data_IF_844904225447
#
_entry.id   IF_844904225447
#
_cell.length_a   1.000
_cell.length_b   1.000
_cell.length_c   1.000
_cell.angle_alpha   90.00
_cell.angle_beta   90.00
_cell.angle_gamma   90.00
#
_symmetry.space_group_name_H-M   'P 1'
#
loop_
_entity.id
_entity.type
_entity.pdbx_description
1 polymer ?
#
# COMPACT_ATOMS: atom_id res chain seq x y z
N UNK A 1 16.15 -14.09 -7.86
CA UNK A 1 15.46 -12.36 -8.14
C UNK A 1 16.26 -11.25 -7.37
N UNK A 2 16.25 -10.04 -8.16
CA UNK A 2 16.99 -8.92 -7.46
C UNK A 2 16.23 -8.52 -5.71
N UNK A 3 17.09 -8.40 -5.12
CA UNK A 3 16.22 -7.77 -3.33
C UNK A 3 16.32 -6.53 -3.92
N UNK A 4 15.04 -5.63 -3.64
CA UNK A 4 15.02 -4.43 -3.29
C UNK A 4 15.06 -4.06 -1.98
N UNK A 5 15.22 -3.02 -1.53
CA UNK A 5 15.80 -1.91 -0.84
C UNK A 5 14.61 -1.22 -0.86
N UNK A 6 14.33 -0.08 0.08
CA UNK A 6 13.34 1.32 0.04
C UNK A 6 13.52 2.06 -0.92
N UNK A 7 14.67 2.11 -1.03
CA UNK A 7 14.97 3.35 -2.69
C UNK A 7 14.67 2.13 -3.64
N UNK A 8 15.19 1.47 -3.80
CA UNK A 8 15.10 0.46 -5.03
C UNK A 8 13.56 0.12 -5.15
N UNK A 9 12.41 -0.13 -4.44
CA UNK A 9 11.03 0.05 -4.63
C UNK A 9 10.55 0.41 -4.78
N UNK A 10 10.44 2.15 -4.21
CA UNK A 10 10.45 3.42 -5.16
C UNK A 10 10.66 3.88 -5.96
N UNK A 11 11.45 3.72 -6.93
CA UNK A 11 11.84 4.00 -8.17
C UNK A 11 11.56 2.76 -9.07
N UNK A 12 11.43 1.72 -8.79
CA UNK A 12 10.66 0.47 -9.60
C UNK A 12 9.14 1.30 -9.57
N UNK A 13 8.46 1.03 -8.53
CA UNK A 13 7.01 1.51 -8.43
C UNK A 13 6.58 2.84 -9.51
N UNK A 14 7.47 3.66 -9.03
CA UNK A 14 7.20 5.36 -9.66
C UNK A 14 7.47 4.99 -11.60
N UNK A 15 8.33 4.21 -11.81
CA UNK A 15 9.17 3.40 -13.26
C UNK A 15 7.47 2.88 -13.96
N UNK A 16 6.83 1.51 -12.81
CA UNK A 16 5.83 0.70 -13.28
C UNK A 16 4.24 1.96 -13.64
N UNK A 17 4.12 2.65 -12.26
CA UNK A 17 3.23 3.43 -13.02
C UNK A 17 2.97 4.33 -14.06
N UNK A 18 4.10 5.04 -14.50
CA UNK A 18 4.60 5.73 -15.61
C UNK A 18 4.64 4.80 -17.04
N UNK A 19 5.01 4.15 -16.94
CA UNK A 19 5.74 3.23 -18.27
C UNK A 19 5.83 1.33 -17.83
N UNK A 20 4.72 0.77 -17.88
CA UNK A 20 4.65 -0.60 -17.46
C UNK A 20 5.33 -1.79 -18.57
N UNK A 21 5.68 -1.46 -19.57
CA UNK A 21 6.48 -2.28 -20.42
C UNK A 21 8.22 -1.69 -20.66
N UNK A 22 8.28 -0.48 -20.19
CA UNK A 22 9.82 -0.46 -20.04
C UNK A 22 9.94 -0.92 -17.88
N UNK A 23 9.20 -0.62 -17.21
CA UNK A 23 9.45 -1.14 -16.37
C UNK A 23 9.55 -2.47 -15.95
N UNK A 24 8.88 -3.46 -17.09
CA UNK A 24 8.65 -5.16 -16.91
C UNK A 24 10.39 -5.31 -17.83
N UNK A 25 11.13 -4.89 -18.55
CA UNK A 25 12.12 -4.67 -18.50
C UNK A 25 13.18 -4.98 -18.01
N UNK A 26 13.28 -4.16 -17.13
CA UNK A 26 14.37 -3.53 -16.45
C UNK A 26 14.04 -4.30 -14.93
N UNK A 27 12.88 -4.15 -14.10
CA UNK A 27 12.15 -4.71 -13.06
C UNK A 27 11.80 -6.33 -13.14
N UNK A 28 11.30 -6.66 -13.90
CA UNK A 28 10.27 -8.01 -14.31
C UNK A 28 9.01 -7.65 -13.75
N UNK A 29 7.83 -8.46 -13.78
CA UNK A 29 6.80 -8.45 -13.60
C UNK A 29 5.99 -8.02 -12.37
N UNK A 30 5.75 -7.18 -11.98
CA UNK A 30 5.41 -6.34 -10.47
C UNK A 30 5.17 -7.63 -9.42
N UNK A 31 4.36 -8.78 -9.88
CA UNK A 31 3.77 -9.39 -9.12
C UNK A 31 4.82 -10.69 -8.89
N UNK A 32 6.00 -10.37 -9.18
CA UNK A 32 7.47 -11.52 -8.77
C UNK A 32 8.29 -10.37 -7.87
N UNK A 33 8.18 -9.30 -7.56
CA UNK A 33 9.41 -8.34 -7.06
C UNK A 33 9.16 -8.52 -5.70
N UNK A 34 10.61 -9.24 -5.11
CA UNK A 34 11.23 -9.63 -3.83
C UNK A 34 11.09 -8.34 -2.76
N UNK A 35 10.27 -8.26 -1.70
CA UNK A 35 10.00 -7.78 -0.73
C UNK A 35 10.42 -7.98 0.61
N UNK A 36 11.54 -8.82 0.75
CA UNK A 36 12.06 -9.08 1.68
C UNK A 36 13.14 -8.38 2.87
N UNK A 37 13.61 -7.47 1.90
CA UNK A 37 13.91 -6.15 2.46
C UNK A 37 13.21 -4.82 2.81
N UNK A 38 12.39 -4.85 2.22
CA UNK A 38 11.53 -3.79 2.37
C UNK A 38 11.15 -3.35 3.74
N UNK A 39 11.26 -2.32 4.35
CA UNK A 39 10.24 -1.92 5.33
C UNK A 39 9.29 -0.67 5.27
N UNK A 40 9.75 -0.02 4.33
CA UNK A 40 9.13 1.58 4.07
C UNK A 40 8.52 1.45 2.87
N UNK A 41 6.68 1.28 2.49
CA UNK A 41 6.28 1.26 1.43
C UNK A 41 5.37 2.68 1.06
N UNK A 42 5.58 3.75 2.01
CA UNK A 42 4.77 4.95 1.97
C UNK A 42 4.72 5.71 0.41
N UNK A 43 3.14 6.02 0.23
CA UNK A 43 3.00 6.43 -1.41
C UNK A 43 3.44 5.45 -2.65
N UNK A 44 3.66 4.39 -2.42
CA UNK A 44 4.50 3.63 -3.63
C UNK A 44 3.50 4.06 -4.57
N UNK A 45 2.51 3.50 -4.64
CA UNK A 45 1.05 4.12 -5.80
C UNK A 45 0.58 4.64 -5.55
N UNK A 46 0.70 5.95 -4.73
CA UNK A 46 -0.54 6.62 -4.50
C UNK A 46 -0.37 8.41 -5.90
N UNK A 47 -1.92 8.80 -6.06
CA UNK A 47 -1.46 9.83 -7.03
C UNK A 47 -0.56 10.51 -7.08
N UNK A 48 0.16 10.92 -6.07
CA UNK A 48 1.57 11.90 -5.97
C UNK A 48 2.48 11.35 -7.23
N UNK A 49 2.26 10.55 -7.61
CA UNK A 49 3.10 9.68 -8.57
C UNK A 49 2.45 9.98 -9.95
N UNK A 50 1.45 11.10 -9.97
CA UNK A 50 0.49 11.76 -10.96
C UNK A 50 -0.80 10.88 -11.86
N UNK A 51 -1.42 11.02 -12.83
CA UNK A 51 -2.15 10.56 -13.18
C UNK A 51 -2.45 9.18 -13.13
N UNK A 52 -0.73 8.78 -13.84
CA UNK A 52 0.03 7.10 -13.72
C UNK A 52 -0.67 6.37 -12.03
N UNK A 53 -0.54 7.40 -11.32
CA UNK A 53 -0.76 6.58 -10.02
C UNK A 53 -2.39 6.12 -9.71
N UNK A 54 -2.96 7.06 -10.53
CA UNK A 54 -4.30 6.77 -10.08
C UNK A 54 -5.14 5.94 -11.26
N UNK A 55 -4.20 5.31 -12.14
CA UNK A 55 -4.67 4.59 -12.95
C UNK A 55 -3.93 2.98 -12.33
N UNK A 56 -2.84 3.08 -11.49
CA UNK A 56 -2.20 1.79 -10.77
C UNK A 56 -3.76 0.91 -10.75
N UNK A 57 -3.25 -0.43 -11.19
CA UNK A 57 -4.21 -1.77 -10.41
C UNK A 57 -3.43 -2.72 -10.76
N UNK A 58 -2.22 -2.77 -10.68
CA UNK A 58 -1.42 -4.45 -10.66
C UNK A 58 -1.40 -5.02 -9.50
N UNK A 59 -1.19 -6.45 -9.84
CA UNK A 59 -1.49 -8.13 -9.42
C UNK A 59 -0.14 -7.56 -8.27
N UNK A 60 -0.71 -7.38 -6.69
CA UNK A 60 0.20 -7.57 -5.85
C UNK A 60 0.48 -9.12 -4.78
N UNK A 61 -0.58 -9.65 -5.48
CA UNK A 61 -1.66 -10.34 -4.64
C UNK A 61 -0.22 -11.39 -3.68
N UNK A 62 1.10 -11.81 -4.73
CA UNK A 62 1.84 -12.97 -4.45
C UNK A 62 3.47 -11.58 -3.23
N UNK A 63 3.51 -10.64 -3.46
CA UNK A 63 3.90 -10.00 -2.23
C UNK A 63 4.07 -10.51 -0.87
N UNK A 64 5.32 -11.18 -0.64
CA UNK A 64 5.65 -11.31 1.28
C UNK A 64 5.68 -9.83 1.98
N UNK A 65 4.68 -9.08 2.69
CA UNK A 65 4.90 -7.85 2.93
C UNK A 65 4.92 -7.92 4.67
N UNK A 66 5.36 -9.30 4.99
CA UNK A 66 6.00 -9.76 6.87
C UNK A 66 6.81 -8.92 7.49
N UNK A 67 7.92 -8.54 6.63
CA UNK A 67 9.00 -7.09 6.78
C UNK A 67 8.35 -5.70 7.13
N UNK A 68 7.43 -5.77 6.26
CA UNK A 68 7.24 -3.82 6.22
C UNK A 68 6.43 -3.11 8.04
N UNK A 69 7.03 -1.81 7.82
CA UNK A 69 6.40 -1.15 8.93
C UNK A 69 5.53 -0.30 8.86
N UNK A 70 5.91 0.49 7.52
CA UNK A 70 5.03 1.61 6.73
C UNK A 70 4.16 1.48 5.60
N UNK A 71 2.99 1.37 5.26
CA UNK A 71 2.28 1.28 4.35
C UNK A 71 1.60 2.59 4.04
N UNK A 72 1.70 3.88 4.80
CA UNK A 72 0.74 4.99 4.43
C UNK A 72 0.15 5.35 3.12
N UNK A 73 -0.78 5.87 3.08
CA UNK A 73 -0.66 6.52 1.34
C UNK A 73 -0.68 5.47 0.29
N UNK A 74 0.33 4.18 0.49
CA UNK A 74 0.03 3.29 -0.85
C UNK A 74 -0.29 3.31 -1.67
N UNK A 75 -1.53 3.34 -1.48
CA UNK A 75 -2.84 3.46 -2.75
C UNK A 75 -3.57 4.73 -2.70
N UNK A 76 -3.15 5.93 -2.13
CA UNK A 76 -3.77 6.96 -1.55
C UNK A 76 -3.94 7.51 -3.47
N UNK A 77 -5.48 7.77 -3.79
CA UNK A 77 -5.79 8.11 -5.29
C UNK A 77 -5.79 7.06 -6.09
N UNK A 78 -5.34 6.30 -5.77
CA UNK A 78 -5.20 5.04 -6.90
C UNK A 78 -6.72 4.31 -7.45
N UNK A 79 -7.18 5.59 -8.33
CA UNK A 79 -8.75 5.46 -8.11
C UNK A 79 -8.87 3.68 -8.57
N UNK A 80 -8.51 3.13 -9.48
CA UNK A 80 -8.38 1.72 -10.14
C UNK A 80 -8.15 0.42 -9.24
N UNK A 81 -7.56 1.20 -8.32
CA UNK A 81 -7.12 -0.31 -7.31
C UNK A 81 -8.11 -1.18 -6.61
N UNK A 82 -7.53 -2.10 -6.76
CA UNK A 82 -8.73 -3.57 -6.64
C UNK A 82 -8.07 -4.96 -6.76
N UNK A 83 -7.09 -5.02 -6.19
CA UNK A 83 -6.24 -6.46 -5.48
C UNK A 83 -6.87 -7.00 -4.44
N UNK A 84 -6.65 -8.51 -4.93
CA UNK A 84 -6.78 -9.09 -3.52
C UNK A 84 -5.79 -9.47 -2.75
N UNK A 85 -5.21 -8.66 -1.68
CA UNK A 85 -4.58 -8.34 -0.40
C UNK A 85 -4.86 -9.43 0.24
N UNK A 86 -5.67 -10.44 0.79
CA UNK A 86 -6.31 -10.94 1.37
C UNK A 86 -4.92 -12.13 2.47
N UNK A 87 -3.68 -12.12 1.73
CA UNK A 87 -2.58 -13.21 2.21
C UNK A 87 -1.70 -12.10 2.51
N UNK A 88 -1.84 -11.22 2.75
CA UNK A 88 -0.44 -9.80 3.24
C UNK A 88 -0.86 -10.29 4.85
N UNK A 89 0.35 -10.43 5.23
CA UNK A 89 0.92 -10.12 6.57
C UNK A 89 0.62 -8.81 7.21
N UNK A 90 -0.13 -8.24 7.63
CA UNK A 90 0.64 -6.80 8.59
C UNK A 90 0.44 -6.61 9.66
N UNK A 91 0.83 -7.75 10.16
CA UNK A 91 0.67 -7.87 11.70
C UNK A 91 2.15 -6.67 12.44
N UNK A 92 3.57 -5.97 11.47
CA UNK A 92 4.35 -5.43 11.80
C UNK A 92 4.16 -4.04 11.35
N UNK A 93 2.86 -3.92 10.30
CA UNK A 93 2.74 -2.29 10.33
C UNK A 93 2.37 -1.58 11.23
N UNK A 94 2.95 -0.69 11.30
CA UNK A 94 2.44 0.75 12.48
C UNK A 94 1.83 1.68 11.63
N UNK A 95 1.88 2.02 10.28
CA UNK A 95 1.59 3.08 9.72
C UNK A 95 0.98 2.61 8.68
N UNK A 96 -0.73 2.40 8.44
CA UNK A 96 -1.26 2.58 7.32
C UNK A 96 -2.63 3.91 6.96
N UNK A 97 -2.14 5.20 7.62
CA UNK A 97 -2.70 6.01 7.09
C UNK A 97 -2.81 6.48 5.97
N UNK A 98 -4.39 6.76 5.58
CA UNK A 98 -4.57 7.02 3.88
C UNK A 98 -4.58 6.02 3.42
N UNK A 99 -3.81 4.75 3.55
CA UNK A 99 -3.42 4.14 2.75
C UNK A 99 -4.52 3.29 1.45
N UNK A 100 -5.84 3.72 1.68
CA UNK A 100 -6.87 3.62 0.45
C UNK A 100 -7.94 5.00 0.09
N UNK A 101 -8.00 5.88 1.13
CA UNK A 101 -8.01 7.25 0.99
C UNK A 101 -8.03 7.60 -0.74
N UNK A 102 -9.20 7.95 -1.08
CA UNK A 102 -9.29 8.07 -2.50
C UNK A 102 -9.52 6.76 -3.72
N UNK A 103 -8.69 5.53 -2.77
CA UNK A 103 -9.18 4.81 -3.51
C UNK A 103 -10.71 3.95 -4.38
N UNK A 104 -11.26 4.62 -5.28
CA UNK A 104 -12.58 4.63 -5.58
C UNK A 104 -12.75 3.00 -5.80
N UNK A 105 -12.32 2.07 -6.19
CA UNK A 105 -12.84 0.94 -6.78
C UNK A 105 -12.36 -0.21 -5.35
N UNK A 106 -11.28 0.35 -4.62
CA UNK A 106 -11.21 -0.56 -3.29
C UNK A 106 -12.25 -1.05 -2.57
N UNK A 107 -12.11 -2.95 -2.26
CA UNK A 107 -13.33 -3.11 -1.86
C UNK A 107 -12.81 -3.69 -0.54
N UNK A 108 -13.05 -3.41 0.40
CA UNK A 108 -12.81 -4.18 1.92
C UNK A 108 -12.41 -5.74 1.99
N UNK A 109 -13.27 -5.85 1.21
CA UNK A 109 -13.31 -8.10 0.88
C UNK A 109 -12.11 -8.03 0.59
N UNK A 110 -11.25 -7.41 -0.08
CA UNK A 110 -10.04 -7.36 -0.70
C UNK A 110 -9.07 -7.72 0.55
N UNK A 111 -9.04 -7.27 1.87
CA UNK A 111 -8.47 -7.12 2.88
C UNK A 111 -9.04 -7.93 4.03
N UNK A 112 -9.81 -9.06 3.63
CA UNK A 112 -10.18 -10.34 4.52
C UNK A 112 -9.28 -10.68 5.31
N UNK A 113 -9.18 -11.19 6.54
CA UNK A 113 -8.21 -11.41 7.24
C UNK A 113 -7.03 -10.91 7.59
N UNK A 114 -7.07 -9.60 7.18
CA UNK A 114 -5.89 -8.49 8.15
C UNK A 114 -6.78 -8.34 9.30
N UNK A 115 -6.56 -8.97 10.40
CA UNK A 115 -6.71 -8.56 12.10
C UNK A 115 -6.41 -6.83 12.38
N UNK A 116 -7.03 -6.35 11.81
CA UNK A 116 -7.20 -4.56 12.03
C UNK A 116 -7.96 -3.92 13.46
N UNK A 117 -7.73 -3.08 14.25
CA UNK A 117 -8.67 -2.68 15.35
C UNK A 117 -9.36 -1.82 14.81
N UNK A 118 -9.93 -0.98 15.48
CA UNK A 118 -11.19 0.14 15.25
C UNK A 118 -10.25 0.93 14.85
N UNK A 119 -9.15 1.89 15.21
CA UNK A 119 -8.22 2.76 14.60
C UNK A 119 -7.99 2.56 13.48
N UNK A 120 -7.17 1.31 13.01
CA UNK A 120 -5.72 1.13 12.36
C UNK A 120 -6.95 0.79 10.84
N UNK A 121 -8.76 0.90 11.16
CA UNK A 121 -9.05 0.57 10.16
C UNK A 121 -9.56 2.07 9.52
N UNK A 122 -9.87 3.31 11.45
CA UNK A 122 -10.17 4.25 10.67
C UNK A 122 -8.81 5.08 9.88
N UNK A 123 -7.99 4.82 10.10
CA UNK A 123 -6.69 5.42 10.13
C UNK A 123 -6.50 5.17 8.59
N UNK A 124 -6.51 3.89 8.42
CA UNK A 124 -6.50 3.13 6.79
C UNK A 124 -7.15 3.85 5.87
N UNK A 125 -8.55 4.16 6.17
CA UNK A 125 -9.56 4.78 5.35
C UNK A 125 -9.95 6.16 5.08
N UNK A 126 -8.75 6.71 5.75
CA UNK A 126 -8.74 8.04 6.02
C UNK A 126 -9.96 9.15 6.05
N UNK A 127 -11.08 7.96 6.47
CA UNK A 127 -12.78 8.91 7.19
C UNK A 127 -12.40 9.23 7.99
N UNK A 128 -11.25 10.33 8.49
CA UNK A 128 -11.54 11.22 10.02
C UNK A 128 -12.73 11.97 9.74
N UNK A 129 -14.21 11.75 10.80
CA UNK A 129 -15.09 12.06 10.47
C UNK A 129 -14.54 13.22 11.18
N UNK A 130 -14.89 14.46 10.95
CA UNK A 130 -15.36 15.73 12.08
C UNK A 130 -16.08 15.37 13.37
N UNK A 131 -15.31 14.93 14.11
CA UNK A 131 -15.23 14.61 15.47
C UNK A 131 -14.12 15.96 16.45
N UNK A 132 -14.92 16.61 16.63
CA UNK A 132 -14.66 17.44 18.33
C UNK A 132 -13.89 16.67 19.40
N UNK A 133 -12.57 16.94 19.68
CA UNK A 133 -12.23 17.03 20.74
C UNK A 133 -11.36 16.06 20.78
N UNK A 134 -9.80 15.71 21.78
CA UNK A 134 -8.70 15.27 22.44
C UNK A 134 -9.68 13.71 22.82
N UNK A 135 -8.98 12.79 22.84
CA UNK A 135 -8.97 11.31 23.18
C UNK A 135 -8.12 10.07 22.21
N UNK A 136 -6.75 10.26 23.09
CA UNK A 136 -5.26 9.43 23.19
C UNK A 136 -5.84 8.46 23.54
N UNK A 137 -5.78 7.62 22.36
CA UNK A 137 -6.46 5.90 22.41
C UNK A 137 -4.74 5.24 21.98
N UNK A 138 -4.12 5.67 23.36
CA UNK A 138 -2.60 4.96 23.35
C UNK A 138 -2.70 3.59 23.27
N UNK A 139 -2.37 2.79 22.36
CA UNK A 139 -2.21 1.31 21.50
C UNK A 139 -1.68 0.75 23.36
N UNK A 140 -2.33 -0.30 24.03
CA UNK A 140 -2.20 -1.05 24.72
C UNK A 140 -1.38 -2.36 23.57
N UNK A 141 -0.13 -3.27 24.53
CA UNK A 141 0.53 -3.96 24.01
C UNK A 141 0.07 -5.09 24.25
#
# INVERSE_FOLDING_TARGET
>A
MLKRSDADIKVAAKAWCEDVEAAREIYGPISIWNMSEVTDMLLLFSDDVGEAGKQFNGDLSRWDVSNVTDMGGMFHGAELFNCNLSSWNVEKVTNMVGMFAGAKKFDKSTIKGWELNGKDTLDMLGNWEEDIGYGEGTRKL
#
